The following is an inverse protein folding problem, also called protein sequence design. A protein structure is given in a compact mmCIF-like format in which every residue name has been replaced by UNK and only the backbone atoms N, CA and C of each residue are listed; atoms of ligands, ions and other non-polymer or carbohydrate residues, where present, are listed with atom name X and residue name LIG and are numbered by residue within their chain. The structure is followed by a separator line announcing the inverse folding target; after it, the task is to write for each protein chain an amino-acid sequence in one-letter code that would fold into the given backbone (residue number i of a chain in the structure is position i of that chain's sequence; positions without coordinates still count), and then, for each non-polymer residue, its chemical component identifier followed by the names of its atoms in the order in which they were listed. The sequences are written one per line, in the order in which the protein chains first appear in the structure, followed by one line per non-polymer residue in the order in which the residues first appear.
data_IF_815497660385
#
_entry.id   IF_815497660385
#
_cell.length_a   1.000
_cell.length_b   1.000
_cell.length_c   1.000
_cell.angle_alpha   90.00
_cell.angle_beta   90.00
_cell.angle_gamma   90.00
#
_symmetry.space_group_name_H-M   'P 1'
#
loop_
_entity.id
_entity.type
_entity.pdbx_description
1 polymer ?
#
# COMPACT_ATOMS: atom_id res chain seq x y z
N UNK A 1 22.63 -5.31 7.76
CA UNK A 1 21.60 -6.77 7.97
C UNK A 1 20.81 -6.80 6.58
N UNK A 2 20.65 -8.74 6.84
CA UNK A 2 20.02 -9.24 5.82
C UNK A 2 18.75 -8.59 5.30
N UNK A 3 18.07 -8.33 4.26
CA UNK A 3 16.73 -8.21 4.24
C UNK A 3 16.16 -9.32 4.35
N UNK A 4 15.21 -9.36 5.00
CA UNK A 4 14.08 -10.48 5.37
C UNK A 4 12.91 -10.71 4.16
N UNK A 5 13.19 -12.04 3.48
CA UNK A 5 12.34 -11.84 2.33
C UNK A 5 11.12 -12.79 2.95
N UNK A 6 10.11 -12.26 2.63
CA UNK A 6 8.65 -12.39 2.71
C UNK A 6 8.29 -13.88 2.58
N UNK A 7 8.29 -14.21 1.31
CA UNK A 7 8.56 -15.66 0.68
C UNK A 7 9.41 -16.59 1.29
N UNK A 8 10.28 -16.14 2.11
CA UNK A 8 11.32 -17.59 2.43
C UNK A 8 10.89 -17.33 4.17
N UNK A 9 10.22 -18.14 5.06
CA UNK A 9 9.97 -18.43 6.15
C UNK A 9 11.46 -18.62 6.80
N UNK A 10 12.17 -19.44 6.73
CA UNK A 10 13.70 -19.74 7.37
C UNK A 10 14.44 -18.69 7.36
N UNK A 11 13.70 -16.99 6.66
CA UNK A 11 15.10 -16.18 6.90
C UNK A 11 14.06 -15.06 8.03
N UNK A 12 13.13 -15.34 8.78
CA UNK A 12 12.36 -14.34 9.63
C UNK A 12 13.24 -14.55 10.83
N UNK A 13 13.10 -13.39 11.44
CA UNK A 13 13.15 -13.11 12.60
C UNK A 13 12.22 -12.27 13.54
N UNK A 14 12.43 -12.62 14.63
CA UNK A 14 11.26 -11.92 15.76
C UNK A 14 11.89 -10.72 15.51
N UNK A 15 10.44 -9.73 15.58
CA UNK A 15 10.66 -8.13 15.45
C UNK A 15 11.45 -7.62 17.03
N UNK A 16 12.49 -6.38 16.22
CA UNK A 16 13.28 -5.69 17.03
C UNK A 16 13.03 -4.12 15.78
N UNK A 17 12.73 -3.46 17.19
CA UNK A 17 12.87 -1.96 16.86
C UNK A 17 13.78 -1.42 15.28
N UNK A 18 15.26 -2.02 15.49
CA UNK A 18 16.13 -1.56 14.72
C UNK A 18 15.35 -2.04 13.16
N UNK A 19 14.74 -2.67 13.06
CA UNK A 19 14.65 -3.69 11.73
C UNK A 19 13.69 -2.55 11.11
N UNK A 20 12.77 -1.64 11.59
CA UNK A 20 12.38 -0.36 10.95
C UNK A 20 12.98 0.54 10.25
N UNK A 21 14.17 0.97 11.14
CA UNK A 21 14.69 1.90 10.98
C UNK A 21 15.31 1.88 9.54
N UNK A 22 15.88 0.73 8.80
CA UNK A 22 16.53 0.65 7.47
C UNK A 22 15.65 0.08 6.54
N UNK A 23 13.95 -0.33 6.87
CA UNK A 23 13.02 -0.82 5.92
C UNK A 23 13.21 -2.33 6.04
N UNK A 24 14.40 -2.94 6.62
CA UNK A 24 14.66 -4.16 6.97
C UNK A 24 13.71 -5.35 6.86
N UNK A 25 12.89 -4.81 8.01
CA UNK A 25 11.09 -5.44 8.00
C UNK A 25 10.52 -5.70 7.00
N UNK A 26 9.85 -7.20 6.71
CA UNK A 26 9.06 -6.89 5.47
C UNK A 26 7.98 -6.67 6.03
N UNK A 27 7.45 -6.04 6.88
CA UNK A 27 6.09 -5.65 6.87
C UNK A 27 6.26 -4.08 6.63
N UNK A 28 7.26 -3.13 6.33
CA UNK A 28 8.10 -1.75 5.36
C UNK A 28 7.03 -2.53 3.93
N UNK A 29 7.63 -3.65 3.61
CA UNK A 29 7.51 -4.33 1.74
C UNK A 29 6.24 -4.71 1.48
N UNK A 30 5.32 -5.01 2.47
CA UNK A 30 4.00 -5.76 2.56
C UNK A 30 3.00 -4.54 1.48
N UNK A 31 2.13 -4.83 0.76
CA UNK A 31 1.22 -3.87 0.54
C UNK A 31 0.19 -3.47 1.15
N UNK A 32 -0.17 -2.53 1.11
CA UNK A 32 -0.57 -1.45 2.02
C UNK A 32 -2.02 -0.97 1.35
N UNK A 33 -3.73 -1.61 2.16
CA UNK A 33 -4.52 -1.63 1.48
C UNK A 33 -5.19 -0.40 2.59
N UNK A 34 -6.11 0.51 1.64
CA UNK A 34 -6.95 1.57 2.20
C UNK A 34 -7.90 1.74 1.89
N UNK A 35 -9.01 2.17 2.41
CA UNK A 35 -9.89 2.87 2.05
C UNK A 35 -10.36 3.89 1.00
N UNK A 36 -11.70 4.18 0.68
CA UNK A 36 -12.17 5.28 -0.02
C UNK A 36 -11.88 6.61 0.51
N UNK A 37 -11.98 6.40 2.02
CA UNK A 37 -12.11 7.60 3.41
C UNK A 37 -10.41 8.15 3.78
N UNK A 38 -9.69 7.12 3.81
CA UNK A 38 -8.23 7.27 3.80
C UNK A 38 -7.49 7.68 2.91
N UNK A 39 -8.23 7.76 1.50
CA UNK A 39 -7.48 8.20 0.36
C UNK A 39 -7.99 9.81 -0.10
N UNK A 40 -9.18 10.31 0.71
CA UNK A 40 -10.02 11.51 1.00
C UNK A 40 -8.81 12.15 2.05
N UNK A 41 -8.48 11.46 2.91
CA UNK A 41 -7.73 12.36 4.10
C UNK A 41 -6.42 12.70 3.47
N UNK A 42 -5.94 11.62 2.35
CA UNK A 42 -4.76 11.80 2.01
C UNK A 42 -4.77 12.58 0.88
N UNK A 43 -6.27 13.36 0.35
CA UNK A 43 -6.50 14.13 -0.56
C UNK A 43 -6.36 13.74 -2.02
N UNK A 44 -6.29 12.39 -2.18
CA UNK A 44 -6.29 11.84 -3.59
C UNK A 44 -7.92 11.52 -4.57
N UNK A 45 -8.50 12.03 -3.33
CA UNK A 45 -10.39 11.67 -3.16
C UNK A 45 -10.93 13.12 -3.12
N UNK A 46 -12.05 13.10 -3.88
CA UNK A 46 -12.73 14.19 -3.09
C UNK A 46 -14.42 13.81 -2.57
N UNK A 47 -14.51 14.40 -1.80
CA UNK A 47 -15.82 13.84 -0.92
C UNK A 47 -16.91 13.61 -1.81
N UNK A 48 -17.41 14.00 -2.73
CA UNK A 48 -18.03 13.36 -3.70
C UNK A 48 -17.57 11.86 -4.33
N UNK A 49 -16.59 11.40 -4.63
CA UNK A 49 -15.96 10.93 -4.56
C UNK A 49 -15.57 9.64 -3.83
N UNK A 50 -15.78 9.63 -2.63
CA UNK A 50 -15.84 8.59 -1.77
C UNK A 50 -17.12 7.85 -1.66
N UNK A 51 -18.26 8.26 -1.73
CA UNK A 51 -19.56 7.67 -1.87
C UNK A 51 -20.03 7.42 -3.21
N UNK A 52 -19.14 7.30 -4.10
CA UNK A 52 -19.43 7.57 -5.77
C UNK A 52 -19.08 6.73 -6.29
N UNK A 53 -19.17 5.94 -8.16
CA UNK A 53 -18.86 5.36 -8.63
C UNK A 53 -17.26 5.28 -8.35
N UNK A 54 -16.55 4.17 -8.07
CA UNK A 54 -15.51 3.82 -7.98
C UNK A 54 -14.17 3.83 -9.54
N UNK A 55 -14.97 3.47 -10.32
CA UNK A 55 -14.55 2.71 -11.64
C UNK A 55 -13.50 4.01 -12.28
N UNK A 56 -14.04 5.35 -12.46
CA UNK A 56 -13.68 6.35 -13.07
C UNK A 56 -12.20 6.96 -12.37
N UNK A 57 -12.31 6.52 -10.84
CA UNK A 57 -11.16 7.05 -9.71
C UNK A 57 -10.15 5.99 -9.88
N UNK A 58 -10.69 5.28 -10.13
CA UNK A 58 -10.04 3.34 -10.03
C UNK A 58 -8.92 3.64 -11.27
N UNK A 59 -9.40 3.82 -12.44
CA UNK A 59 -8.67 4.18 -13.59
C UNK A 59 -7.30 5.30 -13.64
N UNK A 60 -8.04 6.31 -12.94
CA UNK A 60 -7.29 7.68 -12.55
C UNK A 60 -5.90 7.41 -11.65
N UNK A 61 -5.74 6.81 -10.22
CA UNK A 61 -5.29 6.69 -9.67
C UNK A 61 -4.54 5.42 -9.81
N UNK A 62 -4.85 4.25 -10.70
CA UNK A 62 -3.88 3.61 -11.33
C UNK A 62 -3.06 4.26 -12.36
N UNK A 63 -3.50 5.21 -13.63
CA UNK A 63 -2.65 6.06 -13.91
C UNK A 63 -1.53 6.71 -13.62
N UNK A 64 -1.92 7.30 -12.64
CA UNK A 64 -0.97 8.27 -10.93
C UNK A 64 -0.04 7.23 -10.75
N UNK A 65 -0.06 6.59 -10.67
CA UNK A 65 0.86 5.63 -9.72
C UNK A 65 0.15 5.16 -8.02
N UNK A 66 -0.81 5.87 -8.13
CA UNK A 66 -1.11 6.31 -6.50
C UNK A 66 -1.49 4.78 -5.88
N UNK A 67 -2.31 3.94 -7.10
CA UNK A 67 -3.20 2.49 -6.20
C UNK A 67 -2.10 1.37 -7.37
N UNK A 68 -2.11 0.69 -7.12
CA UNK A 68 -1.93 -1.03 -8.23
C UNK A 68 -3.14 -1.71 -8.33
N UNK A 69 -4.39 -1.57 -7.09
CA UNK A 69 -5.41 -2.39 -7.56
C UNK A 69 -6.51 -2.01 -6.72
N UNK A 70 -7.79 -2.50 -6.93
CA UNK A 70 -8.85 -2.35 -6.15
C UNK A 70 -10.29 -3.42 -5.63
N UNK A 71 -10.14 -3.89 -5.16
CA UNK A 71 -11.14 -5.02 -4.87
C UNK A 71 -12.33 -4.42 -4.93
N UNK A 72 -13.32 -5.05 -5.42
CA UNK A 72 -14.97 -4.49 -5.36
C UNK A 72 -15.66 -5.29 -4.34
N UNK A 73 -15.07 -6.40 -3.82
CA UNK A 73 -15.76 -7.04 -2.80
C UNK A 73 -15.52 -6.43 -0.92
N UNK A 74 -14.77 -6.31 -1.24
CA UNK A 74 -13.98 -5.55 0.10
C UNK A 74 -14.33 -3.97 0.26
N UNK A 75 -14.17 -3.26 -1.09
CA UNK A 75 -13.94 -2.22 -1.06
C UNK A 75 -12.69 -1.10 -0.58
N UNK A 76 -11.47 -2.46 -0.61
CA UNK A 76 -10.46 -1.91 -0.64
C UNK A 76 -9.17 -1.03 -1.55
N UNK A 77 -8.45 -0.84 -1.42
CA UNK A 77 -7.50 0.01 -2.66
C UNK A 77 -6.15 -0.63 -2.15
N UNK A 78 -5.08 -1.12 -2.98
CA UNK A 78 -3.95 -1.55 -2.61
C UNK A 78 -3.01 -0.53 -3.27
N UNK A 79 -2.03 0.29 -2.18
CA UNK A 79 -1.58 1.43 -2.92
C UNK A 79 -0.76 0.99 -3.84
N UNK A 80 0.34 1.55 -4.39
CA UNK A 80 1.87 1.79 -5.23
C UNK A 80 2.58 1.13 -4.57
N UNK A 81 3.18 0.49 -5.09
CA UNK A 81 4.80 -0.11 -4.49
C UNK A 81 5.64 0.54 -5.97
N UNK A 82 6.75 0.77 -5.19
CA UNK A 82 8.19 1.12 -6.08
C UNK A 82 8.49 0.09 -6.41
N UNK A 83 9.68 -0.36 -7.54
CA UNK A 83 9.79 -1.91 -7.72
C UNK A 83 11.24 -2.28 -7.05
N UNK A 84 11.64 -1.74 -5.71
CA UNK A 84 12.10 -1.99 -4.65
C UNK A 84 11.28 -2.22 -3.58
N UNK A 85 10.13 -2.32 -3.86
CA UNK A 85 8.70 -2.72 -3.12
C UNK A 85 8.41 -1.76 -1.61
N UNK A 86 9.22 -0.61 -1.79
CA UNK A 86 8.74 0.21 -1.05
C UNK A 86 7.27 0.98 -1.20
N UNK A 87 6.73 1.60 -0.14
CA UNK A 87 5.44 2.38 -0.64
C UNK A 87 5.49 3.59 -1.10
N UNK A 88 4.56 4.28 -1.47
CA UNK A 88 4.72 5.79 -2.39
C UNK A 88 4.97 6.55 -1.13
N UNK A 89 4.13 6.36 -0.17
CA UNK A 89 4.27 6.93 1.46
C UNK A 89 4.92 6.55 2.62
N UNK A 90 5.97 5.59 2.08
CA UNK A 90 7.08 4.95 3.14
C UNK A 90 8.29 5.32 3.10
#
# INVERSE_FOLDING_TARGET
MKKVEIHKPPTWVKFKPELCKGCFAGCCTLPVLVTAEELFHLGFLKYNEVNGPLNTQVERLKKRKIIKSFNSRTKLFTLYQHPNNDCVFL
#
